data_IF_212568019332
#
_entry.id   IF_212568019332
#
_cell.length_a   1.000
_cell.length_b   1.000
_cell.length_c   1.000
_cell.angle_alpha   90.00
_cell.angle_beta   90.00
_cell.angle_gamma   90.00
#
_symmetry.space_group_name_H-M   'P 1'
#
loop_
_entity.id
_entity.type
_entity.pdbx_description
1 polymer ?
#
# COMPACT_ATOMS: atom_id res chain seq x y z
N UNK A 1 -29.26 8.32 24.34
CA UNK A 1 -28.85 6.88 23.79
C UNK A 1 -29.05 6.82 21.93
N UNK A 2 -29.71 7.87 21.17
CA UNK A 2 -30.22 8.08 20.09
C UNK A 2 -28.20 9.28 19.54
N UNK A 3 -27.85 9.87 20.28
CA UNK A 3 -27.05 10.72 19.93
C UNK A 3 -25.29 9.81 20.38
N UNK A 4 -25.28 9.08 20.93
CA UNK A 4 -23.97 8.03 21.43
C UNK A 4 -24.28 7.09 20.38
N UNK A 5 -25.06 6.79 19.79
CA UNK A 5 -24.95 5.65 18.19
C UNK A 5 -24.60 6.57 17.26
N UNK A 6 -24.85 7.62 17.02
CA UNK A 6 -24.56 8.35 15.69
C UNK A 6 -22.91 8.83 15.89
N UNK A 7 -22.53 8.92 16.91
CA UNK A 7 -21.11 9.06 16.83
C UNK A 7 -20.06 7.79 16.86
N UNK A 8 -20.55 6.94 17.30
CA UNK A 8 -20.11 5.57 16.87
C UNK A 8 -20.41 5.18 15.48
N UNK A 9 -21.22 5.37 15.22
CA UNK A 9 -21.31 5.09 13.57
C UNK A 9 -20.56 6.09 13.00
N UNK A 10 -20.47 7.72 12.70
CA UNK A 10 -19.77 8.03 12.48
C UNK A 10 -17.97 7.85 12.49
N UNK A 11 -17.96 7.51 13.84
CA UNK A 11 -16.10 6.86 14.28
C UNK A 11 -15.86 5.58 13.46
N UNK A 12 -16.81 4.76 13.25
CA UNK A 12 -16.51 3.35 12.45
C UNK A 12 -16.84 3.61 11.25
N UNK A 13 -16.67 4.48 10.17
CA UNK A 13 -16.83 5.45 8.59
C UNK A 13 -15.64 5.50 8.75
N UNK A 14 -15.19 6.89 9.91
CA UNK A 14 -13.60 7.25 9.69
C UNK A 14 -12.57 5.85 9.50
N UNK A 15 -12.83 4.52 10.34
CA UNK A 15 -11.87 3.94 10.09
C UNK A 15 -11.89 2.71 9.07
N UNK A 16 -12.93 2.99 8.56
CA UNK A 16 -12.97 2.07 7.40
C UNK A 16 -12.12 2.58 6.01
N UNK A 17 -11.90 3.94 5.59
CA UNK A 17 -11.59 4.96 4.86
C UNK A 17 -10.35 4.50 4.37
N UNK A 18 -8.92 4.14 4.94
CA UNK A 18 -7.38 4.72 5.39
C UNK A 18 -7.13 2.87 4.71
N UNK A 19 -7.81 2.03 4.23
CA UNK A 19 -7.01 1.39 3.57
C UNK A 19 -7.41 0.55 2.08
N UNK A 20 -7.29 2.10 1.53
CA UNK A 20 -7.00 1.80 -0.01
C UNK A 20 -5.59 1.79 -0.59
N UNK A 21 -5.67 0.61 -1.40
CA UNK A 21 -4.50 0.50 -2.62
C UNK A 21 -4.49 1.90 -3.54
N UNK A 22 -3.55 2.50 -3.30
CA UNK A 22 -3.39 3.84 -4.36
C UNK A 22 -2.73 3.07 -5.60
N UNK A 23 -3.32 3.76 -7.24
CA UNK A 23 -3.21 3.28 -8.19
C UNK A 23 -1.64 3.49 -8.04
N UNK A 24 -0.88 2.92 -9.43
CA UNK A 24 0.61 3.04 -9.77
C UNK A 24 1.02 4.95 -10.28
N UNK A 25 0.09 5.15 -10.54
CA UNK A 25 0.52 6.70 -10.93
C UNK A 25 0.49 7.43 -10.06
N UNK A 26 -0.79 7.12 -9.08
CA UNK A 26 -1.37 8.15 -8.01
C UNK A 26 -0.07 7.86 -6.83
N UNK A 27 0.74 6.64 -6.49
CA UNK A 27 1.80 6.22 -5.87
C UNK A 27 2.95 7.10 -6.08
N UNK A 28 3.37 6.87 -7.64
CA UNK A 28 4.24 7.35 -8.19
C UNK A 28 4.45 8.29 -8.98
N UNK A 29 3.32 9.43 -8.39
CA UNK A 29 3.17 10.80 -8.94
C UNK A 29 3.49 11.08 -10.48
N UNK A 30 3.52 10.09 -11.48
CA UNK A 30 3.73 10.18 -12.90
C UNK A 30 2.79 9.21 -13.70
N UNK A 31 2.63 9.14 -14.80
CA UNK A 31 2.09 8.39 -15.74
C UNK A 31 2.63 7.21 -16.39
N UNK A 32 2.44 6.00 -16.37
CA UNK A 32 2.64 5.14 -16.33
C UNK A 32 3.74 4.89 -17.62
N UNK A 33 4.82 4.80 -17.82
CA UNK A 33 5.35 4.64 -19.07
C UNK A 33 5.55 5.96 -19.45
N UNK A 34 5.98 7.22 -19.13
CA UNK A 34 6.28 8.38 -19.05
C UNK A 34 7.73 8.67 -18.70
N UNK A 35 8.49 8.05 -17.82
CA UNK A 35 9.95 7.82 -17.51
C UNK A 35 9.77 6.52 -16.92
N UNK A 36 11.54 6.14 -17.08
CA UNK A 36 12.29 4.96 -16.40
C UNK A 36 11.78 5.46 -14.87
N UNK A 37 11.46 3.84 -14.14
CA UNK A 37 10.37 3.88 -12.70
C UNK A 37 12.20 2.80 -12.44
N UNK A 38 13.42 3.92 -11.33
CA UNK A 38 13.85 2.52 -10.70
C UNK A 38 13.43 1.98 -9.74
N UNK A 39 14.33 0.56 -9.70
CA UNK A 39 13.84 -0.33 -9.25
C UNK A 39 13.10 -0.15 -7.86
N UNK A 40 13.79 0.47 -7.04
CA UNK A 40 13.07 0.62 -5.48
C UNK A 40 11.88 1.71 -5.39
N UNK A 41 11.63 2.14 -6.17
CA UNK A 41 10.33 2.83 -6.37
C UNK A 41 9.42 1.51 -6.80
N UNK A 42 9.47 0.81 -7.26
CA UNK A 42 8.59 -0.44 -7.99
C UNK A 42 8.75 -1.70 -6.41
N UNK A 43 9.59 -1.84 -5.84
CA UNK A 43 9.52 -2.86 -4.75
C UNK A 43 8.95 -1.45 -3.87
N UNK A 44 8.94 -0.38 -3.45
CA UNK A 44 8.60 0.13 -2.44
C UNK A 44 6.82 -0.06 -2.81
N UNK A 45 6.37 0.06 -3.79
CA UNK A 45 4.90 0.13 -4.46
C UNK A 45 4.64 -1.11 -4.09
N UNK A 46 5.35 -2.19 -4.25
CA UNK A 46 4.49 -3.60 -3.68
C UNK A 46 4.43 -4.06 -2.23
N UNK A 47 5.47 -3.12 -1.81
CA UNK A 47 5.21 -3.28 -0.50
C UNK A 47 3.91 -2.31 0.07
N UNK A 48 4.05 -1.35 -0.39
CA UNK A 48 2.72 -0.68 -0.09
C UNK A 48 1.57 -1.49 -0.10
N UNK A 49 1.22 -1.90 -1.68
CA UNK A 49 0.16 -2.73 -2.05
C UNK A 49 -0.30 -4.19 -0.85
N UNK A 50 0.76 -4.89 -0.58
CA UNK A 50 1.45 -6.10 0.50
C UNK A 50 0.25 -5.09 2.11
N UNK A 51 0.45 -4.64 2.32
CA UNK A 51 0.83 -4.16 3.57
C UNK A 51 -0.84 -3.25 3.36
N UNK A 52 -1.27 -2.72 2.71
CA UNK A 52 -2.59 -2.18 2.22
C UNK A 52 -3.82 -3.36 2.26
N UNK A 53 -3.50 -4.76 1.30
CA UNK A 53 -3.90 -5.61 1.56
C UNK A 53 -3.67 -6.85 1.57
N UNK A 54 -3.36 -7.31 2.97
CA UNK A 54 -2.28 -8.42 3.03
C UNK A 54 -3.17 -9.75 3.64
N UNK A 55 -4.59 -9.65 3.24
CA UNK A 55 -5.16 -10.89 2.46
C UNK A 55 -5.62 -11.56 1.44
N UNK A 56 -4.92 -10.46 0.76
CA UNK A 56 -5.27 -10.83 -1.04
C UNK A 56 -3.51 -10.91 -1.29
N UNK A 57 -2.54 -9.94 -1.36
CA UNK A 57 -1.47 -9.77 -1.74
C UNK A 57 -0.06 -10.55 -0.38
N UNK A 58 0.92 -11.08 -0.81
CA UNK A 58 1.64 -11.49 0.27
C UNK A 58 3.39 -11.42 -0.40
N UNK A 59 3.77 -10.94 -0.24
CA UNK A 59 5.28 -10.09 -0.88
C UNK A 59 6.39 -10.94 0.11
N UNK A 60 7.19 -11.46 -0.54
CA UNK A 60 8.13 -12.92 0.49
C UNK A 60 9.40 -12.71 0.24
N UNK A 61 9.93 -12.09 0.80
CA UNK A 61 11.66 -12.18 0.39
C UNK A 61 12.19 -13.76 0.22
N UNK A 62 12.66 -13.98 -0.81
CA UNK A 62 13.39 -15.21 -0.94
C UNK A 62 14.90 -15.47 -0.87
N UNK A 63 15.68 -14.09 -0.67
CA UNK A 63 17.25 -14.19 -0.69
C UNK A 63 17.64 -12.61 -0.93
N UNK A 64 18.82 -12.68 -0.86
CA UNK A 64 19.68 -11.55 -0.57
C UNK A 64 21.16 -11.26 -1.44
N UNK A 65 21.03 -9.62 -2.00
CA UNK A 65 22.07 -10.17 -3.16
C UNK A 65 23.34 -10.02 -2.27
N UNK A 66 24.28 -10.04 -2.87
CA UNK A 66 25.88 -9.34 -1.82
C UNK A 66 26.11 -8.34 -1.63
N UNK A 67 25.35 -7.31 -2.53
CA UNK A 67 25.37 -5.81 -1.29
C UNK A 67 24.03 -6.01 -0.41
N UNK A 68 23.54 -6.71 0.20
CA UNK A 68 22.77 -7.19 1.33
C UNK A 68 21.43 -5.96 1.22
N UNK A 69 21.11 -6.17 0.19
CA UNK A 69 19.63 -5.84 -1.38
C UNK A 69 18.80 -6.73 -0.96
N UNK A 70 17.73 -6.80 -0.48
CA UNK A 70 16.33 -8.31 -0.27
C UNK A 70 15.80 -7.92 -1.59
N UNK A 71 15.65 -9.34 -1.70
CA UNK A 71 15.17 -10.07 -3.03
C UNK A 71 13.99 -10.35 -2.29
N UNK A 72 12.62 -9.81 -3.17
CA UNK A 72 10.92 -10.24 -2.88
C UNK A 72 10.12 -10.65 -4.13
#
# INVERSE_FOLDING_TARGET
>A
MKKVLVTLVSALHLCCGLAQVKSPEAFLGYKIGSRYTPHYQLVNYFKHVAEQVPAIVKLQQYGETNEHRPLY
#
